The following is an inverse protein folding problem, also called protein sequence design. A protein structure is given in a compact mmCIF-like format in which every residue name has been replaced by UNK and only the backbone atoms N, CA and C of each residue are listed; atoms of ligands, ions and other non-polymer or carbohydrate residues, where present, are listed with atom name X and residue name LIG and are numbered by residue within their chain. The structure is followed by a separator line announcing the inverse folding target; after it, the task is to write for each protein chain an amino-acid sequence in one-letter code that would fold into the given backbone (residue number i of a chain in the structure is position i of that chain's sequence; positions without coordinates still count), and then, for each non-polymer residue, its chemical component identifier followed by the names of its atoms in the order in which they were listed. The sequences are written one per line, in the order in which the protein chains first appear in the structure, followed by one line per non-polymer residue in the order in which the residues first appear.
data_IF_445817888798
#
_entry.id   IF_445817888798
#
_cell.length_a   1.000
_cell.length_b   1.000
_cell.length_c   1.000
_cell.angle_alpha   90.00
_cell.angle_beta   90.00
_cell.angle_gamma   90.00
#
_symmetry.space_group_name_H-M   'P 1'
#
loop_
_entity.id
_entity.type
_entity.pdbx_description
1 polymer ?
#
# COMPACT_ATOMS: atom_id res chain seq x y z
N UNK A 1 -35.62 75.12 23.91
CA UNK A 1 -36.69 74.86 22.93
C UNK A 1 -36.68 74.10 21.75
N UNK A 2 -36.23 73.16 21.18
CA UNK A 2 -36.24 71.85 21.43
C UNK A 2 -35.42 70.98 20.46
N UNK A 3 -35.19 70.06 21.38
CA UNK A 3 -34.86 68.46 20.61
C UNK A 3 -33.42 68.32 19.86
N UNK A 4 -32.18 67.98 20.26
CA UNK A 4 -31.60 66.79 20.48
C UNK A 4 -32.74 65.75 18.65
N UNK A 5 -31.21 65.39 17.97
CA UNK A 5 -31.34 63.92 17.48
C UNK A 5 -29.75 63.55 17.47
N UNK A 6 -29.88 62.15 17.97
CA UNK A 6 -28.18 61.58 17.99
C UNK A 6 -28.19 60.82 16.90
N UNK A 7 -27.23 60.89 16.08
CA UNK A 7 -27.28 60.03 15.09
C UNK A 7 -25.81 58.66 15.55
N UNK A 8 -27.10 57.39 16.31
CA UNK A 8 -25.86 56.48 16.23
C UNK A 8 -24.66 56.13 15.02
N UNK A 9 -23.81 55.49 15.51
CA UNK A 9 -22.46 54.94 14.97
C UNK A 9 -22.87 53.43 15.24
N UNK A 10 -23.61 53.00 14.53
CA UNK A 10 -23.61 51.42 13.92
C UNK A 10 -23.63 51.16 12.41
N UNK A 11 -22.54 50.08 12.22
CA UNK A 11 -22.70 49.08 11.39
C UNK A 11 -21.21 48.32 11.43
N UNK A 12 -21.96 47.62 12.88
CA UNK A 12 -20.41 46.33 12.89
C UNK A 12 -21.26 45.28 12.08
N UNK A 13 -21.51 44.94 10.66
CA UNK A 13 -22.52 43.85 10.65
C UNK A 13 -21.24 42.82 9.98
N UNK A 14 -21.50 41.68 10.89
CA UNK A 14 -20.29 40.57 10.67
C UNK A 14 -20.79 39.72 8.70
N UNK A 15 -19.52 39.85 7.99
CA UNK A 15 -19.96 39.46 6.95
C UNK A 15 -20.19 37.62 6.63
N UNK A 16 -20.77 38.05 5.61
CA UNK A 16 -21.51 36.01 5.28
C UNK A 16 -20.27 35.60 5.33
N UNK A 17 -20.37 34.03 5.65
CA UNK A 17 -20.04 33.06 5.52
C UNK A 17 -19.35 32.88 3.86
N UNK A 18 -18.39 32.68 3.01
CA UNK A 18 -18.14 32.23 1.90
C UNK A 18 -18.94 31.61 1.12
N UNK A 19 -19.44 32.02 0.13
CA UNK A 19 -20.20 30.64 -0.40
C UNK A 19 -19.05 29.58 -0.71
N UNK A 20 -19.60 27.87 -0.64
CA UNK A 20 -18.82 26.66 -0.73
C UNK A 20 -18.01 26.83 -2.16
N UNK A 21 -17.11 27.35 -2.39
CA UNK A 21 -15.89 26.65 -3.15
C UNK A 21 -16.56 25.72 -4.44
N UNK A 22 -17.78 26.50 -5.25
CA UNK A 22 -18.10 25.67 -6.09
C UNK A 22 -17.01 25.40 -7.20
N UNK A 23 -16.43 23.35 -7.04
CA UNK A 23 -15.36 23.68 -8.05
C UNK A 23 -15.55 24.24 -9.43
N UNK A 24 -14.66 24.92 -9.74
CA UNK A 24 -14.59 25.23 -11.56
C UNK A 24 -15.05 23.76 -12.02
N UNK A 25 -15.66 24.02 -13.39
CA UNK A 25 -16.58 23.37 -14.20
C UNK A 25 -15.49 22.32 -14.77
N UNK A 26 -14.06 22.56 -14.74
CA UNK A 26 -13.10 21.73 -15.38
C UNK A 26 -13.06 20.68 -14.12
N UNK A 27 -13.03 21.17 -12.80
CA UNK A 27 -12.50 20.06 -11.70
C UNK A 27 -13.70 19.51 -11.01
N UNK A 28 -14.72 19.95 -11.31
CA UNK A 28 -16.35 18.86 -11.40
C UNK A 28 -16.32 18.10 -12.48
N UNK A 29 -15.66 18.26 -14.12
CA UNK A 29 -15.28 17.19 -14.92
C UNK A 29 -14.71 15.91 -14.58
N UNK A 30 -13.92 16.59 -14.27
CA UNK A 30 -12.36 15.65 -13.30
C UNK A 30 -12.75 14.84 -12.35
N UNK A 31 -13.38 15.42 -11.85
CA UNK A 31 -13.73 14.89 -10.59
C UNK A 31 -15.05 13.41 -10.55
N UNK A 32 -16.05 14.16 -11.89
CA UNK A 32 -16.88 13.00 -12.40
C UNK A 32 -15.82 11.68 -13.01
N UNK A 33 -14.79 12.35 -13.52
CA UNK A 33 -14.10 11.20 -14.25
C UNK A 33 -13.49 10.03 -13.16
N UNK A 34 -13.12 10.49 -12.41
CA UNK A 34 -12.59 9.69 -11.36
C UNK A 34 -13.16 8.72 -10.60
N UNK A 35 -14.06 9.22 -10.25
CA UNK A 35 -15.41 8.39 -9.64
C UNK A 35 -15.77 7.43 -10.89
N UNK A 36 -16.34 7.80 -12.27
CA UNK A 36 -16.33 6.95 -13.11
C UNK A 36 -15.49 6.05 -13.17
N UNK A 37 -14.20 6.65 -13.19
CA UNK A 37 -13.12 5.34 -13.28
C UNK A 37 -13.00 4.50 -12.01
N UNK A 38 -13.38 5.08 -10.53
CA UNK A 38 -13.42 4.67 -9.52
C UNK A 38 -14.23 3.17 -9.68
N UNK A 39 -15.46 3.34 -10.10
CA UNK A 39 -16.23 2.59 -10.12
C UNK A 39 -16.73 1.20 -11.06
N UNK A 40 -15.95 1.82 -11.82
CA UNK A 40 -15.33 0.67 -13.20
C UNK A 40 -14.07 -0.29 -12.45
N UNK A 41 -13.35 0.11 -11.82
CA UNK A 41 -12.50 -0.41 -11.09
C UNK A 41 -12.41 -1.61 -9.84
N UNK A 42 -13.80 -0.75 -9.45
CA UNK A 42 -14.67 -1.59 -8.10
C UNK A 42 -15.49 -2.70 -8.72
N UNK A 43 -15.87 -2.56 -9.73
CA UNK A 43 -16.47 -3.87 -10.49
C UNK A 43 -15.95 -4.53 -11.35
N UNK A 44 -15.21 -4.07 -11.58
CA UNK A 44 -14.06 -5.21 -12.32
C UNK A 44 -13.32 -5.92 -11.37
N UNK A 45 -12.96 -5.95 -10.55
CA UNK A 45 -12.47 -6.36 -8.86
C UNK A 45 -13.18 -7.45 -8.46
N UNK A 46 -14.87 -6.53 -8.34
CA UNK A 46 -15.48 -7.49 -7.84
C UNK A 46 -16.48 -8.63 -8.70
N UNK A 47 -16.10 -8.45 -9.87
CA UNK A 47 -16.11 -9.41 -11.11
C UNK A 47 -15.43 -10.60 -10.91
N UNK A 48 -14.20 -10.24 -10.96
CA UNK A 48 -12.79 -11.23 -10.53
C UNK A 48 -12.98 -12.03 -9.68
N UNK A 49 -13.50 -10.89 -8.74
CA UNK A 49 -13.49 -12.03 -7.54
C UNK A 49 -14.47 -13.00 -7.19
N UNK A 50 -15.78 -12.57 -7.50
CA UNK A 50 -16.72 -13.51 -8.11
C UNK A 50 -16.22 -15.10 -9.16
N UNK A 51 -15.54 -14.40 -9.74
CA UNK A 51 -15.03 -15.72 -10.65
C UNK A 51 -14.25 -16.77 -9.68
N UNK A 52 -13.14 -16.27 -9.06
CA UNK A 52 -12.35 -16.75 -8.38
C UNK A 52 -12.98 -17.26 -7.13
N UNK A 53 -14.35 -16.81 -6.44
CA UNK A 53 -14.96 -17.60 -6.02
C UNK A 53 -15.17 -19.06 -6.56
N UNK A 54 -15.85 -18.79 -7.41
CA UNK A 54 -16.40 -19.81 -8.45
C UNK A 54 -15.76 -21.05 -8.68
N UNK A 55 -14.41 -20.53 -9.42
CA UNK A 55 -12.98 -21.47 -9.51
C UNK A 55 -12.63 -22.03 -8.32
N UNK A 56 -12.29 -21.47 -6.97
CA UNK A 56 -12.26 -22.12 -5.94
C UNK A 56 -13.14 -22.98 -5.35
N UNK A 57 -14.49 -22.62 -5.43
CA UNK A 57 -15.34 -24.02 -5.53
C UNK A 57 -15.72 -24.69 -5.97
N UNK A 58 -15.49 -24.47 -7.48
CA UNK A 58 -15.28 -25.90 -8.28
C UNK A 58 -14.01 -26.51 -8.24
N UNK A 59 -12.91 -26.23 -7.88
CA UNK A 59 -11.32 -26.73 -7.34
C UNK A 59 -11.42 -27.61 -5.72
N UNK A 60 -12.47 -27.04 -5.20
CA UNK A 60 -12.67 -27.43 -3.73
C UNK A 60 -13.61 -28.60 -4.14
N UNK A 61 -14.64 -28.46 -4.71
CA UNK A 61 -15.65 -29.71 -5.40
C UNK A 61 -15.01 -30.90 -5.65
N UNK A 62 -14.10 -30.38 -7.18
CA UNK A 62 -13.22 -31.43 -7.96
C UNK A 62 -12.46 -32.24 -6.92
N UNK A 63 -11.67 -31.87 -5.51
CA UNK A 63 -10.64 -31.99 -4.59
C UNK A 63 -11.70 -33.21 -3.75
N UNK A 64 -13.13 -32.75 -3.30
CA UNK A 64 -13.65 -33.39 -2.39
C UNK A 64 -14.03 -34.55 -3.30
N UNK A 65 -14.42 -34.70 -4.75
CA UNK A 65 -14.69 -36.29 -5.51
C UNK A 65 -13.47 -36.32 -5.67
N UNK A 66 -12.67 -36.33 -5.76
CA UNK A 66 -11.16 -36.78 -5.88
C UNK A 66 -10.85 -37.58 -4.48
N UNK A 67 -11.35 -37.10 -3.95
CA UNK A 67 -11.40 -37.93 -2.27
C UNK A 67 -12.26 -38.77 -2.11
N UNK A 68 -13.18 -38.51 -2.46
CA UNK A 68 -14.14 -39.83 -2.47
C UNK A 68 -14.09 -40.73 -3.22
N UNK A 69 -12.91 -41.14 -4.60
CA UNK A 69 -12.84 -41.87 -5.31
C UNK A 69 -12.28 -42.70 -5.13
N UNK A 70 -10.89 -42.17 -3.55
CA UNK A 70 -10.05 -43.09 -3.22
C UNK A 70 -10.22 -43.52 -1.98
N UNK A 71 -9.65 -44.92 -1.91
CA UNK A 71 -9.60 -45.34 -0.68
C UNK A 71 -8.89 -44.86 0.40
N UNK A 72 -9.43 -44.91 1.53
CA UNK A 72 -9.04 -44.11 2.92
C UNK A 72 -7.79 -43.92 3.34
N UNK A 73 -6.77 -44.72 2.92
CA UNK A 73 -5.38 -44.91 3.14
C UNK A 73 -4.84 -44.09 2.54
N UNK A 74 -5.32 -44.18 0.97
CA UNK A 74 -4.57 -43.27 -0.05
C UNK A 74 -5.08 -41.66 0.37
N UNK A 75 -6.48 -41.89 0.47
CA UNK A 75 -6.90 -40.61 1.19
C UNK A 75 -6.07 -39.47 2.01
N UNK A 76 -5.82 -40.50 3.24
CA UNK A 76 -4.91 -39.97 4.63
C UNK A 76 -3.85 -39.73 3.57
N UNK A 77 -2.95 -40.32 2.97
CA UNK A 77 -1.73 -39.75 2.13
C UNK A 77 -1.84 -38.54 1.29
N UNK A 78 -3.26 -38.29 0.70
CA UNK A 78 -3.08 -37.11 -0.31
C UNK A 78 -3.31 -35.81 0.61
N UNK A 79 -4.26 -36.05 1.47
CA UNK A 79 -4.27 -34.56 2.92
C UNK A 79 -2.73 -34.39 3.27
N UNK A 80 -2.35 -35.82 3.85
CA UNK A 80 -1.22 -35.13 4.36
C UNK A 80 0.30 -34.82 3.66
N UNK A 81 0.48 -34.96 2.45
CA UNK A 81 1.14 -34.57 1.25
C UNK A 81 1.12 -33.12 1.35
N UNK A 82 -0.57 -32.57 0.79
CA UNK A 82 -0.59 -31.23 0.89
C UNK A 82 -0.56 -30.80 1.63
N UNK A 83 -0.60 -30.86 3.24
CA UNK A 83 -0.48 -30.46 4.52
C UNK A 83 0.94 -29.89 4.39
N UNK A 84 1.61 -31.06 4.64
CA UNK A 84 3.29 -30.89 4.27
C UNK A 84 4.05 -29.80 3.44
N UNK A 85 3.37 -29.94 1.80
CA UNK A 85 3.77 -29.16 1.14
C UNK A 85 3.41 -27.48 1.53
N UNK A 86 2.17 -27.38 1.79
CA UNK A 86 1.86 -26.33 2.72
C UNK A 86 2.58 -25.19 3.88
N UNK A 87 3.47 -26.86 4.84
CA UNK A 87 3.52 -26.04 5.92
C UNK A 87 5.18 -26.16 5.45
N UNK A 88 5.85 -26.64 4.50
CA UNK A 88 7.04 -26.41 4.03
C UNK A 88 7.22 -24.98 3.49
N UNK A 89 6.17 -24.64 2.60
CA UNK A 89 5.95 -23.67 1.70
C UNK A 89 6.15 -21.97 3.17
N UNK A 90 5.22 -22.76 4.23
CA UNK A 90 5.35 -21.53 5.11
C UNK A 90 6.38 -20.95 5.95
N UNK A 91 6.98 -22.55 6.42
CA UNK A 91 8.19 -22.42 7.00
C UNK A 91 9.40 -21.64 6.26
N UNK A 92 9.68 -22.11 4.93
CA UNK A 92 10.26 -21.21 4.00
C UNK A 92 10.68 -19.80 3.79
N UNK A 93 8.95 -19.63 4.20
CA UNK A 93 8.91 -18.33 4.30
C UNK A 93 9.02 -17.22 5.15
N UNK A 94 8.92 -17.99 6.55
CA UNK A 94 9.21 -17.59 8.15
C UNK A 94 11.06 -17.61 8.08
N UNK A 95 11.43 -18.46 8.00
CA UNK A 95 13.16 -18.42 7.80
C UNK A 95 13.70 -17.52 6.80
N UNK A 96 13.49 -17.51 5.78
CA UNK A 96 13.48 -16.36 4.80
C UNK A 96 13.22 -14.99 5.72
N UNK A 97 12.00 -14.49 5.67
CA UNK A 97 11.58 -12.90 6.81
C UNK A 97 12.79 -13.02 8.17
N UNK A 98 12.75 -14.13 8.33
CA UNK A 98 13.60 -13.93 10.24
C UNK A 98 15.04 -14.25 9.37
N UNK A 99 15.28 -14.53 9.05
CA UNK A 99 16.50 -14.55 7.74
C UNK A 99 17.35 -12.58 7.74
N UNK A 100 16.14 -12.76 7.02
CA UNK A 100 16.30 -10.55 6.39
C UNK A 100 16.40 -9.96 7.32
N UNK A 101 15.38 -10.20 8.82
CA UNK A 101 14.99 -9.61 10.38
C UNK A 101 16.82 -9.41 11.09
N UNK A 102 17.10 -10.52 10.99
CA UNK A 102 18.40 -11.23 11.71
C UNK A 102 19.57 -10.24 11.22
N UNK A 103 19.71 -10.34 9.42
CA UNK A 103 20.87 -9.41 8.72
C UNK A 103 20.62 -7.77 8.98
N UNK A 104 19.28 -7.94 9.12
CA UNK A 104 19.28 -5.71 9.26
C UNK A 104 19.47 -5.80 10.69
N UNK A 105 19.28 -6.54 11.72
CA UNK A 105 19.34 -6.34 13.29
C UNK A 105 20.79 -6.06 13.47
N UNK A 106 21.94 -7.44 13.04
CA UNK A 106 23.17 -7.28 13.11
C UNK A 106 23.60 -6.11 12.04
N UNK A 107 23.54 -5.57 10.87
CA UNK A 107 23.68 -4.48 10.57
C UNK A 107 23.53 -3.24 11.04
N UNK A 108 22.54 -2.91 12.14
CA UNK A 108 22.16 -1.81 13.09
C UNK A 108 22.91 -2.04 14.21
N UNK A 109 23.23 -2.97 14.50
CA UNK A 109 24.44 -3.43 16.35
C UNK A 109 25.78 -3.14 15.36
N UNK A 110 26.29 -3.48 14.35
CA UNK A 110 27.38 -3.69 14.03
C UNK A 110 27.73 -2.33 13.18
N UNK A 111 27.06 -1.99 12.45
CA UNK A 111 27.18 -1.41 11.17
C UNK A 111 27.27 -1.69 9.98
N UNK A 112 26.94 -1.16 8.90
CA UNK A 112 27.29 -1.99 7.64
C UNK A 112 28.26 -2.09 7.04
N UNK A 113 29.13 -3.11 6.73
CA UNK A 113 30.42 -3.55 6.26
C UNK A 113 30.91 -2.72 4.52
N UNK A 114 30.71 -1.54 4.80
CA UNK A 114 30.40 -0.11 3.86
C UNK A 114 31.90 0.05 3.58
N UNK A 115 33.07 -0.17 2.69
CA UNK A 115 34.29 0.27 2.87
C UNK A 115 33.95 1.36 1.51
N UNK A 116 34.62 2.57 1.66
CA UNK A 116 34.88 3.17 0.88
C UNK A 116 36.19 3.62 0.43
N UNK A 117 36.44 3.32 -0.96
CA UNK A 117 37.68 3.46 -1.84
C UNK A 117 38.00 4.75 -1.68
N UNK A 118 39.19 5.32 -1.23
CA UNK A 118 39.18 6.64 -1.52
C UNK A 118 40.53 6.58 -2.42
N UNK A 119 41.04 5.85 -3.02
CA UNK A 119 42.74 5.47 -3.93
C UNK A 119 42.81 6.25 -4.87
N UNK A 120 41.46 6.87 -5.17
CA UNK A 120 41.64 8.35 -6.61
C UNK A 120 41.67 9.55 -6.50
N UNK A 121 41.91 9.66 -4.99
CA UNK A 121 41.87 11.05 -4.35
C UNK A 121 42.87 11.96 -5.52
N UNK A 122 44.34 11.30 -5.51
CA UNK A 122 45.15 12.15 -6.51
C UNK A 122 44.46 12.54 -8.01
N UNK A 123 43.50 11.82 -8.35
CA UNK A 123 42.93 12.08 -9.65
C UNK A 123 41.75 13.00 -9.26
N UNK A 124 41.56 13.72 -8.38
CA UNK A 124 40.17 14.87 -8.02
C UNK A 124 40.95 15.95 -8.13
N UNK A 125 40.30 16.92 -8.58
CA UNK A 125 40.01 18.51 -8.29
C UNK A 125 39.63 19.06 -6.95
N UNK A 126 39.95 19.80 -6.53
CA UNK A 126 39.99 20.54 -5.10
C UNK A 126 38.48 20.29 -4.75
N UNK A 127 37.91 21.17 -6.13
CA UNK A 127 35.72 21.04 -5.52
C UNK A 127 35.24 19.97 -5.51
N UNK A 128 36.48 18.67 -5.88
CA UNK A 128 35.55 17.26 -5.77
C UNK A 128 36.06 16.60 -4.60
N UNK A 129 37.20 16.90 -4.43
CA UNK A 129 37.46 16.59 -2.80
C UNK A 129 36.11 16.89 -1.75
N UNK A 130 36.14 18.63 -1.92
CA UNK A 130 35.05 19.04 -1.14
C UNK A 130 33.72 18.60 -1.28
N UNK A 131 33.56 18.04 -2.36
CA UNK A 131 32.55 17.50 -2.83
C UNK A 131 31.63 16.16 -1.78
N UNK A 132 33.09 15.17 -2.07
CA UNK A 132 33.38 14.18 -1.47
C UNK A 132 33.15 14.47 -0.08
N UNK A 133 33.75 14.86 0.47
CA UNK A 133 33.83 15.28 2.15
C UNK A 133 32.18 15.44 2.32
N UNK A 134 31.29 16.18 1.85
CA UNK A 134 30.28 16.50 2.58
C UNK A 134 28.81 15.28 2.02
N UNK A 135 29.50 13.89 1.03
CA UNK A 135 28.30 12.93 0.99
C UNK A 135 28.60 11.76 2.23
#
# INVERSE_FOLDING_TARGET
MEAVEAERNDQNTPAPPPPPLTLSKNAQKKLLKQQRMEAKKAEKKAAMKEQKKKEAERKRKEWEEMLASVDEEERSKLIESRKCLRKERMEKRSEEREKKVQRLTNAKEHGQNIVVDLDFSDLMTPNEINSLVQQ
#
